data_IF_426631535318
#
_entry.id   IF_426631535318
#
_cell.length_a   1.000
_cell.length_b   1.000
_cell.length_c   1.000
_cell.angle_alpha   90.00
_cell.angle_beta   90.00
_cell.angle_gamma   90.00
#
_symmetry.space_group_name_H-M   'P 1'
#
loop_
_entity.id
_entity.type
_entity.pdbx_description
1 polymer ?
#
# COMPACT_ATOMS: atom_id res chain seq x y z
N UNK A 1 50.28 23.86 -8.16
CA UNK A 1 49.51 23.03 -7.57
C UNK A 1 48.14 23.35 -7.17
N UNK A 2 46.81 23.53 -7.74
CA UNK A 2 45.63 24.08 -7.51
C UNK A 2 45.09 22.83 -6.55
N UNK A 3 45.39 23.57 -4.95
CA UNK A 3 44.47 22.87 -4.03
C UNK A 3 43.04 23.06 -4.26
N UNK A 4 41.92 22.53 -4.76
CA UNK A 4 40.54 22.67 -4.90
C UNK A 4 40.39 22.75 -3.19
N UNK A 5 40.29 23.45 -3.04
CA UNK A 5 39.15 24.14 -1.81
C UNK A 5 37.70 23.15 -1.55
N UNK A 6 38.00 22.27 -1.01
CA UNK A 6 36.76 21.35 -0.45
C UNK A 6 36.13 22.30 0.22
N UNK A 7 34.88 22.61 0.15
CA UNK A 7 33.58 23.21 0.50
C UNK A 7 33.63 22.76 2.05
N UNK A 8 33.80 23.17 3.45
CA UNK A 8 33.44 22.76 4.59
C UNK A 8 32.15 21.68 4.00
N UNK A 9 32.20 20.57 4.90
CA UNK A 9 30.66 19.90 4.83
C UNK A 9 29.87 20.80 5.54
N UNK A 10 28.85 21.20 4.75
CA UNK A 10 27.74 21.58 5.45
C UNK A 10 27.00 21.46 6.60
N UNK A 11 26.18 21.92 6.96
CA UNK A 11 25.29 21.15 8.87
C UNK A 11 24.09 20.56 8.34
N UNK A 12 23.61 19.27 8.62
CA UNK A 12 22.27 19.43 7.85
C UNK A 12 21.26 20.10 7.84
N UNK A 13 20.73 20.74 8.50
CA UNK A 13 19.66 21.81 8.65
C UNK A 13 19.98 23.12 7.57
N UNK A 14 21.37 23.48 7.21
CA UNK A 14 21.50 24.35 6.37
C UNK A 14 21.56 23.86 4.86
N UNK A 15 21.85 22.34 4.63
CA UNK A 15 21.78 21.91 3.27
C UNK A 15 20.24 21.57 3.31
N UNK A 16 19.16 21.52 4.01
CA UNK A 16 17.65 21.27 4.16
C UNK A 16 17.28 22.63 3.54
N UNK A 17 17.84 23.52 3.73
CA UNK A 17 17.45 24.75 3.80
C UNK A 17 17.73 25.53 2.43
N UNK A 18 19.32 25.27 2.02
CA UNK A 18 18.96 25.72 0.77
C UNK A 18 18.30 25.15 -0.17
N UNK A 19 18.35 23.19 0.34
CA UNK A 19 17.77 22.69 -0.48
C UNK A 19 15.92 23.01 -1.11
N UNK A 20 15.37 23.81 0.02
CA UNK A 20 14.11 24.38 0.06
C UNK A 20 14.01 25.62 -1.14
N UNK A 21 15.21 26.11 -0.93
CA UNK A 21 14.83 27.49 -1.14
C UNK A 21 15.05 27.09 -2.54
N UNK A 22 15.34 26.16 -3.36
CA UNK A 22 15.92 25.59 -4.63
C UNK A 22 15.00 25.39 -5.12
N UNK A 23 14.05 24.54 -4.12
CA UNK A 23 12.84 23.75 -4.73
C UNK A 23 11.67 24.66 -5.08
N UNK A 24 11.40 25.63 -4.09
CA UNK A 24 10.88 26.65 -4.12
C UNK A 24 10.77 27.63 -5.61
N UNK A 25 12.21 27.70 -5.98
CA UNK A 25 12.65 28.13 -6.95
C UNK A 25 12.57 27.75 -8.26
N UNK A 26 12.65 26.36 -8.26
CA UNK A 26 12.12 25.78 -8.99
C UNK A 26 10.53 25.82 -9.54
N UNK A 27 9.87 25.46 -8.62
CA UNK A 27 8.51 25.54 -8.19
C UNK A 27 8.05 27.08 -9.19
N UNK A 28 8.25 27.91 -8.52
CA UNK A 28 7.75 29.16 -8.79
C UNK A 28 8.40 29.42 -10.45
N UNK A 29 9.41 28.76 -10.88
CA UNK A 29 9.77 29.04 -12.30
C UNK A 29 9.90 27.92 -13.33
N UNK A 30 8.59 27.51 -13.89
CA UNK A 30 8.47 26.55 -14.56
C UNK A 30 9.03 26.56 -16.15
N UNK A 31 9.44 27.19 -16.08
CA UNK A 31 10.03 27.61 -18.34
C UNK A 31 11.47 28.23 -17.84
N UNK A 32 12.22 27.69 -18.54
CA UNK A 32 13.50 27.91 -18.71
C UNK A 32 13.31 29.18 -20.13
N UNK A 33 13.40 30.39 -19.03
CA UNK A 33 13.67 31.70 -19.97
C UNK A 33 15.36 32.32 -20.08
N UNK A 34 16.22 32.19 -18.83
CA UNK A 34 17.30 32.04 -18.59
C UNK A 34 18.12 31.42 -17.77
N UNK A 35 19.54 30.83 -18.50
CA UNK A 35 19.68 29.64 -18.14
C UNK A 35 20.27 29.37 -16.65
N UNK A 36 20.33 30.72 -15.76
CA UNK A 36 19.65 30.35 -14.21
C UNK A 36 18.94 29.10 -14.11
N UNK A 37 17.66 28.97 -14.72
CA UNK A 37 17.31 27.80 -13.99
C UNK A 37 17.94 26.49 -14.26
N UNK A 38 18.89 25.89 -15.18
CA UNK A 38 18.99 25.38 -15.30
C UNK A 38 20.76 24.90 -14.39
N UNK A 39 21.47 26.04 -14.17
CA UNK A 39 22.10 26.02 -12.99
C UNK A 39 21.60 25.86 -11.61
N UNK A 40 20.79 26.22 -11.16
CA UNK A 40 19.92 26.47 -9.95
C UNK A 40 19.25 24.43 -9.69
N UNK A 41 18.83 23.81 -11.23
CA UNK A 41 18.44 22.53 -11.07
C UNK A 41 19.76 21.60 -10.97
N UNK A 42 20.76 22.10 -11.82
CA UNK A 42 22.07 21.77 -11.39
C UNK A 42 22.54 21.37 -9.64
N UNK A 43 22.53 22.63 -9.38
CA UNK A 43 22.05 22.70 -7.89
C UNK A 43 21.42 21.95 -6.81
N UNK A 44 19.98 21.79 -7.47
CA UNK A 44 19.38 21.13 -6.70
C UNK A 44 19.50 19.53 -6.68
N UNK A 45 19.94 19.21 -8.06
CA UNK A 45 20.18 17.05 -8.07
C UNK A 45 21.56 17.13 -7.14
N UNK A 46 22.36 17.82 -6.96
CA UNK A 46 23.57 17.95 -6.43
C UNK A 46 23.20 17.65 -4.53
N UNK A 47 21.95 18.37 -4.07
CA UNK A 47 21.61 18.31 -2.35
C UNK A 47 20.66 17.66 -2.42
N UNK A 48 20.22 17.03 -3.53
CA UNK A 48 19.53 15.90 -2.98
C UNK A 48 20.00 14.82 -2.83
N UNK A 49 20.98 14.36 -4.13
CA UNK A 49 22.06 13.57 -3.81
C UNK A 49 22.55 13.68 -2.04
N UNK A 50 23.13 14.66 -2.05
CA UNK A 50 23.89 15.13 -0.41
C UNK A 50 23.15 14.52 0.65
N UNK A 51 21.84 15.00 0.76
CA UNK A 51 20.44 14.38 1.51
C UNK A 51 20.27 12.86 1.72
N UNK A 52 19.97 12.54 0.43
CA UNK A 52 20.27 10.94 0.93
C UNK A 52 21.38 10.07 0.73
N UNK A 53 22.46 10.96 1.12
CA UNK A 53 24.22 10.52 1.28
C UNK A 53 23.79 10.53 2.71
N UNK A 54 22.97 11.40 3.69
CA UNK A 54 23.48 11.73 4.67
C UNK A 54 22.11 10.54 5.62
N UNK A 55 21.63 10.33 4.75
CA UNK A 55 20.20 9.30 5.61
C UNK A 55 20.44 7.82 5.44
N UNK A 56 21.43 7.67 4.29
CA UNK A 56 22.01 6.09 3.94
C UNK A 56 23.34 5.79 3.35
N UNK A 57 24.18 6.71 4.08
CA UNK A 57 25.39 6.58 3.68
C UNK A 57 25.90 6.29 2.54
N UNK A 58 27.24 5.42 2.60
CA UNK A 58 27.80 4.78 1.22
C UNK A 58 28.08 3.80 1.90
N UNK A 59 29.42 3.05 0.69
CA UNK A 59 29.78 1.69 0.57
C UNK A 59 30.86 1.38 2.19
N UNK A 60 31.18 2.97 2.14
CA UNK A 60 32.13 3.09 2.96
C UNK A 60 31.66 3.79 4.60
N UNK A 61 30.83 4.38 5.20
CA UNK A 61 30.37 5.58 5.61
C UNK A 61 29.04 5.17 6.28
N UNK A 62 28.50 4.99 7.19
CA UNK A 62 27.15 4.67 7.68
C UNK A 62 26.85 5.64 7.97
N UNK A 63 25.30 6.28 8.02
CA UNK A 63 24.59 7.05 8.59
C UNK A 63 24.81 7.65 9.94
N UNK A 64 25.26 8.76 10.46
CA UNK A 64 25.41 9.08 11.49
C UNK A 64 24.08 9.86 12.04
N UNK A 65 23.46 9.13 13.04
CA UNK A 65 22.06 8.93 13.70
C UNK A 65 21.36 10.89 14.17
N UNK A 66 22.81 11.67 14.24
CA UNK A 66 22.22 12.68 14.93
C UNK A 66 22.55 13.91 14.02
N UNK A 67 23.04 13.56 12.58
CA UNK A 67 22.88 14.30 11.34
C UNK A 67 21.64 13.75 10.84
N UNK A 68 21.09 12.68 10.75
CA UNK A 68 20.14 12.18 10.08
C UNK A 68 18.80 13.00 10.78
N UNK A 69 19.04 12.74 12.19
CA UNK A 69 17.97 13.42 13.41
C UNK A 69 17.93 15.14 13.09
N UNK A 70 19.03 15.88 12.84
CA UNK A 70 18.81 17.25 12.69
C UNK A 70 18.50 17.90 11.08
N UNK A 71 18.90 16.63 10.28
CA UNK A 71 18.06 17.01 8.89
C UNK A 71 16.53 16.70 8.85
N UNK A 72 15.89 15.42 9.58
CA UNK A 72 14.92 15.17 9.52
C UNK A 72 14.17 16.07 10.49
N UNK A 73 14.66 16.71 11.23
CA UNK A 73 13.62 17.84 11.85
C UNK A 73 13.81 19.19 11.17
N UNK A 74 14.93 19.46 10.41
CA UNK A 74 14.65 20.93 10.05
C UNK A 74 13.44 20.34 8.87
N UNK A 75 13.55 19.46 7.49
CA UNK A 75 13.06 19.13 6.69
C UNK A 75 11.70 18.97 7.06
N UNK A 76 10.86 18.74 8.27
CA UNK A 76 9.45 18.60 9.02
C UNK A 76 9.26 20.01 9.04
N UNK A 77 10.11 20.91 9.90
CA UNK A 77 9.72 22.24 10.34
C UNK A 77 9.46 23.07 9.24
N UNK A 78 10.26 22.82 7.95
CA UNK A 78 10.42 24.26 7.42
C UNK A 78 9.81 23.59 6.32
N UNK A 79 8.50 22.81 6.19
CA UNK A 79 7.76 22.20 5.10
C UNK A 79 8.21 21.65 3.82
N UNK A 80 9.46 21.13 4.19
CA UNK A 80 10.59 20.91 2.76
C UNK A 80 9.80 19.88 2.22
N UNK A 81 9.42 19.02 3.15
CA UNK A 81 8.39 17.71 2.76
C UNK A 81 7.47 18.06 1.57
N UNK A 82 6.71 18.89 1.29
CA UNK A 82 5.58 19.25 0.78
C UNK A 82 5.84 19.74 -0.47
N UNK A 83 7.38 20.92 -0.69
CA UNK A 83 7.91 21.11 -1.60
C UNK A 83 8.68 20.28 -2.54
N UNK A 84 9.21 19.40 -1.53
CA UNK A 84 10.00 18.10 -2.58
C UNK A 84 8.93 17.33 -3.58
N UNK A 85 7.82 17.06 -2.51
CA UNK A 85 6.92 16.36 -3.24
C UNK A 85 5.90 16.73 -4.62
N UNK A 86 5.99 18.09 -4.45
CA UNK A 86 5.00 18.83 -4.98
C UNK A 86 6.47 18.72 -6.73
N UNK A 87 7.87 18.95 -6.28
CA UNK A 87 8.75 19.15 -7.66
C UNK A 87 9.22 17.70 -7.96
N UNK A 88 8.83 16.43 -7.71
CA UNK A 88 9.03 15.53 -8.20
C UNK A 88 8.88 15.43 -9.91
N UNK A 89 7.31 15.66 -10.27
CA UNK A 89 7.53 15.98 -12.07
C UNK A 89 8.59 16.43 -12.85
N UNK A 90 8.93 17.78 -12.21
CA UNK A 90 9.90 18.83 -12.23
C UNK A 90 11.59 18.30 -12.52
N UNK A 91 11.95 16.99 -11.81
CA UNK A 91 12.93 16.58 -11.40
C UNK A 91 13.13 15.60 -12.86
N UNK A 92 14.85 15.33 -12.82
CA UNK A 92 15.23 13.94 -14.00
C UNK A 92 15.22 12.62 -13.55
N UNK A 93 14.78 11.83 -14.14
CA UNK A 93 14.63 10.22 -13.50
C UNK A 93 15.70 10.11 -12.38
N UNK A 94 17.21 9.71 -12.38
CA UNK A 94 17.71 9.95 -11.11
C UNK A 94 17.79 10.59 -9.69
N UNK A 95 17.08 11.84 -9.99
CA UNK A 95 16.54 12.49 -8.61
C UNK A 95 15.27 12.15 -8.22
N UNK A 96 14.51 11.94 -9.08
CA UNK A 96 12.82 11.56 -8.53
C UNK A 96 13.44 10.57 -7.75
N UNK A 97 14.45 9.35 -8.21
CA UNK A 97 14.87 8.16 -7.45
C UNK A 97 15.35 8.75 -6.14
N UNK A 98 16.44 9.58 -6.25
CA UNK A 98 16.90 9.73 -4.67
C UNK A 98 15.79 10.75 -4.21
N UNK A 99 14.98 11.33 -4.39
CA UNK A 99 14.28 12.44 -3.78
C UNK A 99 12.97 11.25 -3.07
N UNK A 100 12.66 10.35 -3.67
CA UNK A 100 11.61 9.39 -3.41
C UNK A 100 12.27 8.87 -2.34
N UNK A 101 13.61 8.25 -2.30
CA UNK A 101 14.78 7.64 -0.94
C UNK A 101 14.50 8.41 -0.17
N UNK A 102 14.42 9.88 0.02
CA UNK A 102 14.94 10.52 0.70
C UNK A 102 13.31 10.84 1.69
N UNK A 103 12.26 11.18 0.94
CA UNK A 103 11.06 10.77 2.01
C UNK A 103 10.97 9.88 2.36
N UNK A 104 11.02 8.71 1.74
CA UNK A 104 10.49 7.61 2.34
C UNK A 104 11.39 7.22 3.52
N UNK A 105 12.92 7.34 3.84
CA UNK A 105 13.65 6.99 5.02
C UNK A 105 13.69 8.36 5.62
N UNK A 106 13.01 9.59 5.78
CA UNK A 106 12.53 9.93 6.70
C UNK A 106 11.25 9.58 7.74
N UNK A 107 10.49 9.07 6.94
CA UNK A 107 9.20 8.80 8.00
C UNK A 107 9.47 7.68 8.88
N UNK A 108 10.64 6.92 8.77
CA UNK A 108 11.52 5.79 9.89
C UNK A 108 12.05 7.00 10.94
N UNK A 109 12.68 8.18 10.44
CA UNK A 109 13.77 8.76 11.54
C UNK A 109 13.25 9.26 12.70
N UNK A 110 13.89 8.71 13.66
CA UNK A 110 13.63 9.29 14.87
C UNK A 110 14.45 10.42 15.57
N UNK A 111 13.58 11.67 16.14
CA UNK A 111 14.17 12.89 16.30
C UNK A 111 13.65 12.68 17.72
N UNK A 112 14.79 12.84 19.07
CA UNK A 112 14.66 12.83 20.74
C UNK A 112 13.63 11.60 20.47
N UNK A 113 14.15 10.61 20.13
CA UNK A 113 13.51 9.13 20.09
C UNK A 113 12.08 9.27 20.06
N UNK A 114 11.22 9.92 18.92
CA UNK A 114 10.03 10.40 18.67
C UNK A 114 10.12 10.41 17.45
N UNK A 115 9.29 9.78 16.46
CA UNK A 115 8.74 9.77 14.59
C UNK A 115 7.78 10.46 14.80
N UNK A 116 8.42 12.06 14.82
CA UNK A 116 7.97 13.34 14.37
C UNK A 116 7.12 13.63 12.54
N UNK A 117 7.36 12.36 11.82
CA UNK A 117 6.70 12.23 10.41
C UNK A 117 5.47 12.06 10.68
N UNK A 118 4.53 11.22 11.52
CA UNK A 118 3.66 11.21 12.45
C UNK A 118 2.79 12.53 12.64
N UNK A 119 3.19 13.17 13.36
CA UNK A 119 3.01 14.61 14.25
C UNK A 119 2.66 16.04 12.54
N UNK A 120 3.56 15.39 11.76
CA UNK A 120 4.03 16.42 11.23
C UNK A 120 2.51 15.97 9.82
N UNK A 121 2.75 14.86 9.33
CA UNK A 121 1.37 14.21 8.32
C UNK A 121 0.34 14.55 8.86
N UNK A 122 -0.14 14.52 10.28
CA UNK A 122 -1.53 14.75 10.89
C UNK A 122 -1.60 16.10 10.78
N UNK A 123 -0.83 16.54 11.06
CA UNK A 123 -1.06 18.59 10.28
C UNK A 123 -1.10 18.96 9.17
N UNK A 124 -0.72 17.92 7.58
CA UNK A 124 -0.57 18.20 6.21
C UNK A 124 -1.70 16.81 5.66
N UNK A 125 -2.68 16.77 6.16
CA UNK A 125 -3.35 15.40 5.61
C UNK A 125 -3.80 15.36 4.16
N UNK A 126 -3.91 16.93 3.56
CA UNK A 126 -3.47 17.42 1.93
C UNK A 126 -2.64 16.85 1.41
N UNK A 127 -1.37 16.37 2.13
CA UNK A 127 -0.36 16.05 1.54
C UNK A 127 -0.51 14.27 0.93
N UNK A 128 -1.35 13.98 1.84
CA UNK A 128 -1.52 12.90 1.40
C UNK A 128 -2.69 12.61 0.28
N UNK A 129 -3.94 13.41 -0.06
CA UNK A 129 -4.27 13.68 -0.81
C UNK A 129 -3.66 13.80 -2.08
N UNK A 130 -2.61 14.56 -1.94
CA UNK A 130 -1.47 15.27 -3.45
C UNK A 130 -0.80 13.23 -3.76
N UNK A 131 -0.21 12.92 -2.56
CA UNK A 131 0.18 11.18 -2.86
C UNK A 131 -1.20 10.24 -3.26
N UNK A 132 -2.05 10.29 -3.20
CA UNK A 132 -2.95 9.88 -3.99
C UNK A 132 -2.84 10.29 -5.28
N UNK A 133 -3.63 11.18 -5.67
CA UNK A 133 -4.02 11.67 -6.86
C UNK A 133 -2.56 11.40 -7.61
N UNK A 134 -1.24 11.48 -7.21
CA UNK A 134 -0.10 10.81 -7.90
C UNK A 134 -0.05 9.50 -8.93
N UNK A 135 -0.82 9.19 -8.28
CA UNK A 135 -1.78 7.65 -9.23
C UNK A 135 -2.16 8.30 -10.99
N UNK A 136 -2.56 9.16 -10.60
CA UNK A 136 -2.92 9.78 -12.11
C UNK A 136 -1.94 10.75 -13.02
N UNK A 137 -0.54 10.80 -12.41
CA UNK A 137 0.66 11.03 -13.04
C UNK A 137 1.38 10.01 -13.81
N UNK A 138 1.45 8.98 -14.92
CA UNK A 138 1.62 7.73 -15.37
C UNK A 138 2.96 7.53 -15.17
N UNK A 139 3.61 8.96 -15.69
CA UNK A 139 5.25 8.79 -15.49
C UNK A 139 5.89 8.71 -14.40
N UNK A 140 5.39 9.32 -13.11
CA UNK A 140 5.57 9.42 -11.46
C UNK A 140 4.77 8.53 -10.32
N UNK A 141 3.84 7.92 -11.11
CA UNK A 141 3.14 7.27 -10.14
C UNK A 141 3.22 6.32 -9.14
N UNK A 142 4.70 5.48 -9.73
CA UNK A 142 5.32 4.94 -8.56
C UNK A 142 5.93 5.48 -7.52
N UNK A 143 6.74 6.32 -8.00
CA UNK A 143 7.48 7.75 -6.69
C UNK A 143 6.05 7.98 -5.49
N UNK A 144 5.22 8.42 -6.00
CA UNK A 144 4.08 8.77 -5.13
C UNK A 144 3.92 7.54 -4.64
N UNK A 145 3.60 6.09 -5.14
CA UNK A 145 2.71 4.88 -4.37
C UNK A 145 3.83 4.52 -3.33
N UNK A 146 5.30 4.33 -3.70
CA UNK A 146 6.44 4.11 -2.78
C UNK A 146 6.15 5.39 -1.41
N UNK A 147 6.16 6.86 -1.91
CA UNK A 147 6.05 7.27 -1.00
C UNK A 147 5.32 7.41 0.28
N UNK A 148 3.89 7.27 -0.53
CA UNK A 148 2.64 6.88 0.39
C UNK A 148 2.69 6.00 1.29
N UNK A 149 3.44 4.87 0.56
CA UNK A 149 3.57 3.53 1.03
C UNK A 149 4.09 3.78 2.77
N UNK A 150 5.18 4.31 2.68
CA UNK A 150 6.03 4.79 3.47
C UNK A 150 5.15 5.71 4.77
N UNK A 151 4.33 6.78 4.27
CA UNK A 151 3.41 7.45 5.21
C UNK A 151 2.21 6.22 6.27
N UNK A 152 2.17 5.78 5.01
CA UNK A 152 0.75 4.54 5.54
C UNK A 152 1.26 3.55 6.95
N UNK A 153 2.71 3.58 6.79
CA UNK A 153 3.15 3.37 8.67
C UNK A 153 3.28 3.73 9.63
N UNK A 154 2.33 5.59 9.90
CA UNK A 154 1.90 6.00 10.35
C UNK A 154 -0.01 5.42 10.78
N UNK A 155 0.14 5.21 12.31
CA UNK A 155 -1.75 5.47 12.12
C UNK A 155 -2.54 5.71 11.88
N UNK A 156 -1.95 7.30 12.21
CA UNK A 156 -2.51 8.72 11.52
C UNK A 156 -2.81 8.86 10.02
N UNK A 157 -1.96 8.24 9.04
CA UNK A 157 -2.20 8.26 7.67
C UNK A 157 -3.19 7.47 7.68
N UNK A 158 -3.06 5.99 8.12
CA UNK A 158 -4.25 5.33 7.79
C UNK A 158 -5.41 5.47 7.79
N UNK A 159 -5.79 5.46 8.73
CA UNK A 159 -6.78 6.62 9.69
C UNK A 159 -7.42 7.56 8.67
N UNK A 160 -6.53 8.68 8.36
CA UNK A 160 -7.30 9.18 7.64
C UNK A 160 -7.72 9.20 6.35
N UNK A 161 -6.85 8.23 5.04
CA UNK A 161 -7.27 8.11 4.08
C UNK A 161 -8.50 6.88 4.10
N UNK A 162 -8.79 6.09 5.12
CA UNK A 162 -9.76 5.21 5.47
C UNK A 162 -11.18 6.32 5.58
N UNK A 163 -10.80 6.87 6.33
CA UNK A 163 -12.21 8.01 6.75
C UNK A 163 -12.67 9.10 5.77
N UNK A 164 -11.32 9.45 4.93
CA UNK A 164 -11.95 10.05 3.90
C UNK A 164 -12.47 9.57 2.78
N UNK A 165 -12.57 8.32 2.89
CA UNK A 165 -13.00 7.38 1.61
C UNK A 165 -12.29 7.25 0.39
N UNK A 166 -10.84 8.12 0.58
CA UNK A 166 -9.98 8.30 -0.22
C UNK A 166 -9.55 6.52 -0.58
N UNK A 167 -9.46 5.61 0.01
CA UNK A 167 -9.74 4.01 -0.45
C UNK A 167 -10.19 3.59 -1.58
N UNK A 168 -11.67 3.93 -2.32
CA UNK A 168 -11.97 3.25 -3.07
C UNK A 168 -11.37 4.10 -4.76
N UNK A 169 -10.48 4.98 -4.36
CA UNK A 169 -9.93 5.86 -5.63
C UNK A 169 -8.72 4.30 -6.17
N UNK A 170 -8.14 3.97 -5.07
CA UNK A 170 -7.35 2.71 -5.39
C UNK A 170 -7.87 1.35 -6.11
N UNK A 171 -9.30 1.34 -6.08
CA UNK A 171 -10.28 0.55 -6.88
C UNK A 171 -10.22 0.39 -8.34
N UNK A 172 -10.07 1.97 -8.53
CA UNK A 172 -9.73 2.78 -9.97
C UNK A 172 -8.17 2.75 -10.44
N UNK A 173 -7.34 2.95 -9.63
CA UNK A 173 -6.09 2.73 -9.86
C UNK A 173 -5.36 1.01 -10.15
N UNK A 174 -6.38 -0.03 -9.30
CA UNK A 174 -5.85 -1.21 -9.71
C UNK A 174 -6.47 -1.46 -11.14
N UNK A 175 -7.39 -0.94 -11.71
CA UNK A 175 -7.42 -1.31 -12.79
C UNK A 175 -6.91 -0.67 -14.00
N UNK A 176 -5.97 -0.12 -13.80
CA UNK A 176 -4.84 1.30 -14.65
C UNK A 176 -4.67 -0.56 -15.77
N UNK A 177 -4.68 0.44 -17.11
CA UNK A 177 -3.84 -0.52 -17.92
C UNK A 177 -2.51 -0.36 -17.67
N UNK A 178 -1.92 0.18 -17.25
CA UNK A 178 0.01 -0.15 -17.00
C UNK A 178 0.01 -0.94 -15.89
N UNK A 179 0.23 -1.85 -16.31
CA UNK A 179 0.69 -3.07 -14.84
C UNK A 179 1.53 -2.87 -14.20
N UNK A 180 2.54 -1.83 -14.00
CA UNK A 180 3.34 -1.73 -13.14
C UNK A 180 2.95 -0.72 -12.01
N UNK A 181 1.75 0.32 -12.43
CA UNK A 181 0.64 1.70 -11.88
C UNK A 181 0.10 0.55 -10.71
N UNK A 182 -0.87 -0.33 -11.48
CA UNK A 182 -1.92 -1.33 -11.05
C UNK A 182 -1.33 -2.19 -9.54
N UNK A 183 -0.20 -2.88 -10.87
CA UNK A 183 0.16 -3.61 -9.02
C UNK A 183 0.76 -2.98 -7.93
N UNK A 184 1.03 -1.51 -8.48
CA UNK A 184 2.22 -0.58 -7.15
C UNK A 184 0.50 -0.49 -6.40
N UNK A 185 -0.53 -0.25 -7.24
CA UNK A 185 -1.85 0.41 -6.48
C UNK A 185 -2.17 -0.89 -5.82
N UNK A 186 -2.29 -1.80 -5.96
CA UNK A 186 -2.41 -3.26 -5.44
C UNK A 186 -1.80 -3.19 -3.95
N UNK A 187 -0.61 -3.52 -4.36
CA UNK A 187 0.44 -3.48 -2.64
C UNK A 187 0.09 -2.18 -1.60
N UNK A 188 -0.75 -0.75 -2.47
CA UNK A 188 -0.71 0.51 -1.48
C UNK A 188 -1.87 -0.26 -0.81
N UNK A 189 -3.18 -0.76 -1.41
CA UNK A 189 -4.14 -1.00 -0.90
C UNK A 189 -4.33 -1.92 0.05
N UNK A 190 -3.48 -3.08 0.00
CA UNK A 190 -2.92 -4.26 0.54
C UNK A 190 -2.13 -3.75 1.76
N UNK A 191 -1.19 -2.74 1.48
CA UNK A 191 -0.61 -2.73 2.96
C UNK A 191 -1.68 -1.72 4.12
N UNK A 192 -2.42 -0.36 3.26
CA UNK A 192 -3.36 0.02 4.22
C UNK A 192 -4.51 -0.65 4.54
N UNK A 193 -4.99 -1.90 4.05
CA UNK A 193 -5.92 -2.84 4.56
C UNK A 193 -5.67 -3.98 5.20
N UNK A 194 -4.52 -3.48 5.80
CA UNK A 194 -3.31 -4.94 6.38
C UNK A 194 -2.71 -4.87 7.70
N UNK A 195 -1.95 -3.24 7.54
CA UNK A 195 -1.26 -3.12 8.75
C UNK A 195 -1.61 -2.38 10.47
N UNK A 196 -2.71 -1.77 10.09
CA UNK A 196 -2.76 -1.28 11.49
C UNK A 196 -4.57 -1.83 11.71
N UNK A 197 -4.53 -2.96 12.83
CA UNK A 197 -5.49 -3.83 13.19
C UNK A 197 -6.42 -3.21 13.13
N UNK A 198 -6.28 -2.68 14.27
CA UNK A 198 -7.86 -1.96 15.27
C UNK A 198 -8.50 -0.71 14.55
N UNK A 199 -7.56 0.15 13.54
CA UNK A 199 -7.97 1.24 12.99
C UNK A 199 -8.78 0.27 11.65
N UNK A 200 -8.24 -0.67 10.52
CA UNK A 200 -8.75 -1.20 9.89
C UNK A 200 -10.09 -1.63 10.39
N UNK A 201 -10.30 -2.67 11.42
CA UNK A 201 -11.59 -3.21 12.21
C UNK A 201 -12.71 -2.41 12.56
N UNK A 202 -12.67 -1.24 12.79
CA UNK A 202 -13.78 0.00 12.51
C UNK A 202 -13.67 0.24 12.14
N UNK A 203 -13.29 0.84 10.51
CA UNK A 203 -12.92 1.35 9.72
C UNK A 203 -14.14 -0.11 8.87
N UNK A 204 -13.83 -1.21 8.60
CA UNK A 204 -15.16 -2.36 8.12
C UNK A 204 -16.08 -2.62 9.00
N UNK A 205 -16.10 -2.77 10.46
CA UNK A 205 -17.16 -2.64 11.19
C UNK A 205 -18.55 -1.87 10.52
N UNK A 206 -17.61 -0.02 10.20
CA UNK A 206 -18.37 0.88 10.13
C UNK A 206 -19.31 1.00 8.69
N UNK A 207 -18.44 0.56 7.35
CA UNK A 207 -18.12 0.66 5.83
C UNK A 207 -18.83 -0.59 5.62
N UNK A 208 -18.97 -1.67 6.10
CA UNK A 208 -18.72 -2.85 5.71
C UNK A 208 -19.67 -2.87 4.29
N UNK A 209 -21.31 -2.40 4.23
CA UNK A 209 -21.83 -2.95 2.83
C UNK A 209 -21.13 -2.06 1.72
N UNK A 210 -20.65 -0.68 2.33
CA UNK A 210 -20.47 -0.03 0.95
C UNK A 210 -19.13 -0.86 0.30
N UNK A 211 -17.76 -0.94 1.26
CA UNK A 211 -16.76 -1.49 1.05
C UNK A 211 -16.72 -2.87 -0.04
N UNK A 212 -17.41 -3.49 0.87
CA UNK A 212 -17.85 -4.97 0.18
C UNK A 212 -18.47 -5.07 -1.15
N UNK A 213 -19.36 -4.20 -1.11
CA UNK A 213 -19.90 -3.80 -2.47
C UNK A 213 -19.23 -3.52 -3.92
N UNK A 214 -18.14 -2.95 -3.38
CA UNK A 214 -17.44 -1.76 -4.45
C UNK A 214 -15.86 -3.08 -4.58
N UNK A 215 -15.56 -3.78 -3.46
CA UNK A 215 -14.81 -4.59 -3.97
C UNK A 215 -14.36 -5.95 -3.70
N UNK A 216 -16.00 -6.13 -3.85
CA UNK A 216 -16.39 -7.45 -4.54
C UNK A 216 -16.71 -7.02 -6.37
N UNK A 217 -17.53 -6.12 -6.62
CA UNK A 217 -18.16 -6.00 -8.36
C UNK A 217 -16.67 -5.25 -8.65
N UNK A 218 -15.45 -4.88 -7.92
CA UNK A 218 -14.73 -4.22 -8.70
C UNK A 218 -13.34 -4.96 -9.00
N UNK A 219 -13.23 -5.78 -7.71
CA UNK A 219 -11.82 -6.49 -8.01
C UNK A 219 -12.29 -8.63 -8.12
N UNK A 220 -12.75 -8.38 -7.06
CA UNK A 220 -13.28 -9.88 -7.30
C UNK A 220 -13.59 -10.77 -8.31
N UNK A 221 -14.72 -9.72 -8.94
CA UNK A 221 -15.62 -9.84 -10.15
C UNK A 221 -14.63 -9.53 -11.37
N UNK A 222 -13.36 -8.95 -11.41
CA UNK A 222 -12.38 -8.23 -12.14
C UNK A 222 -12.20 -9.40 -13.04
N UNK A 223 -12.28 -9.51 -14.84
CA UNK A 223 -11.85 -9.72 -15.93
C UNK A 223 -10.03 -10.30 -15.57
N UNK A 224 -9.59 -9.72 -15.44
CA UNK A 224 -8.40 -9.05 -15.63
C UNK A 224 -7.50 -10.35 -13.83
N UNK A 225 -6.42 -11.16 -14.52
CA UNK A 225 -6.50 -12.01 -13.24
C UNK A 225 -5.53 -11.86 -12.41
N UNK A 226 -4.72 -10.96 -12.34
CA UNK A 226 -3.88 -10.17 -10.98
C UNK A 226 -4.72 -9.95 -10.68
N UNK A 227 -5.33 -8.68 -10.95
CA UNK A 227 -6.02 -7.86 -9.62
C UNK A 227 -7.70 -8.99 -9.25
N UNK A 228 -7.85 -10.25 -9.52
CA UNK A 228 -9.00 -11.01 -9.17
C UNK A 228 -8.01 -11.95 -8.16
N UNK A 229 -6.28 -12.18 -8.68
CA UNK A 229 -5.95 -13.57 -7.49
C UNK A 229 -5.25 -12.65 -6.59
N UNK A 230 -5.00 -11.31 -6.68
CA UNK A 230 -4.27 -10.49 -5.19
C UNK A 230 -5.38 -9.92 -4.58
N UNK A 231 -6.69 -10.01 -4.84
CA UNK A 231 -8.56 -9.04 -4.31
C UNK A 231 -8.51 -10.41 -3.47
N UNK A 232 -8.65 -11.80 -3.90
CA UNK A 232 -9.33 -13.15 -3.23
C UNK A 232 -7.91 -13.18 -2.32
N UNK A 233 -6.87 -13.07 -2.53
CA UNK A 233 -5.60 -13.19 -1.50
C UNK A 233 -6.33 -12.21 -0.54
N UNK A 234 -6.35 -10.81 -0.24
CA UNK A 234 -6.10 -9.49 0.45
C UNK A 234 -7.80 -9.85 0.96
N UNK A 235 -8.52 -10.34 0.47
CA UNK A 235 -9.75 -10.86 1.07
C UNK A 235 -9.72 -11.81 2.27
N UNK A 236 -9.01 -12.90 1.74
CA UNK A 236 -8.24 -13.69 2.86
C UNK A 236 -7.78 -13.41 4.01
N UNK A 237 -6.31 -12.44 3.54
CA UNK A 237 -5.62 -11.55 4.63
C UNK A 237 -6.52 -10.85 5.27
N UNK A 238 -7.74 -9.86 5.17
CA UNK A 238 -8.93 -9.45 5.71
C UNK A 238 -9.37 -10.38 6.75
N UNK A 239 -10.18 -11.24 6.32
CA UNK A 239 -10.78 -11.97 7.09
C UNK A 239 -10.33 -12.97 7.93
N UNK A 240 -9.19 -13.43 7.73
CA UNK A 240 -8.85 -14.04 8.69
C UNK A 240 -7.45 -13.71 10.36
N UNK A 241 -7.83 -12.33 9.76
CA UNK A 241 -7.26 -11.21 11.11
C UNK A 241 -8.27 -11.37 12.59
N UNK A 242 -7.47 -11.84 13.52
CA UNK A 242 -8.31 -11.94 14.50
C UNK A 242 -9.19 -10.40 14.76
N UNK A 243 -8.72 -9.53 14.75
CA UNK A 243 -9.12 -8.29 14.89
C UNK A 243 -10.27 -7.64 14.16
N UNK A 244 -10.69 -8.68 12.97
CA UNK A 244 -11.63 -8.66 11.88
C UNK A 244 -12.74 -9.24 12.46
N UNK A 245 -12.57 -10.20 13.14
CA UNK A 245 -14.05 -11.42 13.28
C UNK A 245 -15.09 -10.86 13.22
N UNK A 246 -15.90 -10.07 13.52
CA UNK A 246 -17.14 -8.97 13.84
C UNK A 246 -17.29 -9.54 12.26
N UNK A 247 -16.95 -8.64 11.16
CA UNK A 247 -16.41 -8.37 9.90
C UNK A 247 -16.45 -10.13 9.01
N UNK A 248 -15.73 -10.84 9.76
CA UNK A 248 -15.68 -12.18 9.21
C UNK A 248 -16.80 -12.87 9.19
N UNK A 249 -17.56 -12.47 10.47
CA UNK A 249 -19.10 -13.60 10.84
C UNK A 249 -19.59 -12.85 10.14
N UNK A 250 -19.92 -11.79 9.44
CA UNK A 250 -20.63 -10.91 8.73
C UNK A 250 -20.53 -11.35 7.58
N UNK A 251 -19.13 -11.09 6.64
CA UNK A 251 -18.89 -11.42 5.34
C UNK A 251 -19.33 -12.91 4.99
N UNK A 252 -19.51 -14.37 5.89
CA UNK A 252 -19.34 -15.35 6.11
C UNK A 252 -20.66 -15.77 6.09
N UNK A 253 -21.87 -14.91 6.29
CA UNK A 253 -23.03 -15.20 6.58
C UNK A 253 -23.88 -14.85 5.41
N UNK A 254 -22.91 -14.27 4.44
CA UNK A 254 -23.78 -13.57 3.63
C UNK A 254 -23.96 -14.29 1.97
N UNK A 255 -24.85 -15.07 1.33
CA UNK A 255 -25.00 -15.88 0.17
C UNK A 255 -24.44 -15.23 -0.96
N UNK A 256 -24.73 -13.89 -1.04
CA UNK A 256 -23.45 -13.27 -2.28
C UNK A 256 -22.47 -13.62 -2.45
N UNK A 257 -21.56 -13.20 -0.79
CA UNK A 257 -20.69 -13.54 -0.81
C UNK A 257 -19.88 -14.97 -1.52
N UNK A 258 -20.81 -16.03 -0.64
CA UNK A 258 -20.19 -17.31 -0.86
C UNK A 258 -20.52 -17.67 -2.35
N UNK A 259 -21.34 -17.24 -3.12
CA UNK A 259 -21.86 -17.60 -4.53
C UNK A 259 -20.41 -16.86 -5.38
N UNK A 260 -19.91 -15.61 -5.05
CA UNK A 260 -18.43 -15.00 -5.57
C UNK A 260 -17.68 -16.12 -5.33
N UNK A 261 -17.56 -16.22 -4.15
CA UNK A 261 -16.57 -17.27 -3.83
C UNK A 261 -16.30 -18.96 -4.24
N UNK A 262 -17.49 -19.04 -4.61
CA UNK A 262 -17.84 -20.48 -4.90
C UNK A 262 -17.80 -20.67 -6.59
N UNK A 263 -17.75 -19.28 -7.78
CA UNK A 263 -17.32 -19.20 -8.58
C UNK A 263 -15.79 -18.95 -9.01
N UNK A 264 -15.17 -18.43 -7.83
CA UNK A 264 -13.82 -18.43 -7.96
C UNK A 264 -13.30 -19.19 -7.70
N UNK A 265 -13.76 -20.31 -6.84
CA UNK A 265 -13.35 -21.85 -6.74
C UNK A 265 -13.49 -22.27 -8.54
N UNK A 266 -14.13 -22.14 -9.07
CA UNK A 266 -14.50 -22.61 -10.62
C UNK A 266 -13.26 -21.80 -11.67
N UNK A 267 -12.93 -21.20 -11.03
CA UNK A 267 -11.73 -20.65 -12.26
C UNK A 267 -10.57 -21.63 -12.99
N UNK A 268 -9.92 -20.97 -13.76
CA UNK A 268 -9.22 -22.16 -14.48
C UNK A 268 -7.87 -22.03 -13.67
N UNK A 269 -7.35 -21.13 -12.67
CA UNK A 269 -6.06 -20.69 -12.35
C UNK A 269 -6.09 -21.42 -10.98
N UNK A 270 -5.06 -22.54 -10.96
CA UNK A 270 -5.15 -22.66 -9.18
C UNK A 270 -4.67 -22.20 -8.20
N UNK A 271 -3.92 -20.77 -8.46
CA UNK A 271 -3.77 -20.04 -7.70
C UNK A 271 -4.62 -19.46 -7.21
N UNK A 272 -5.86 -19.26 -8.15
CA UNK A 272 -7.28 -18.07 -7.06
C UNK A 272 -7.78 -19.37 -6.72
N UNK A 273 -8.28 -20.46 -6.76
CA UNK A 273 -8.56 -21.57 -6.75
C UNK A 273 -8.68 -21.74 -5.20
N UNK A 274 -6.61 -21.86 -4.74
CA UNK A 274 -6.43 -22.13 -3.30
C UNK A 274 -6.15 -21.04 -2.55
N UNK A 275 -6.19 -19.42 -2.92
CA UNK A 275 -6.74 -18.19 -2.62
C UNK A 275 -7.98 -18.38 -2.04
N UNK A 276 -8.99 -18.78 -3.01
CA UNK A 276 -10.77 -18.93 -2.66
C UNK A 276 -10.75 -19.83 -1.36
N UNK A 277 -10.51 -21.22 -1.35
CA UNK A 277 -10.05 -21.90 -0.32
C UNK A 277 -9.84 -21.51 0.42
N UNK A 278 -8.85 -20.48 1.07
CA UNK A 278 -8.75 -20.48 2.12
C UNK A 278 -10.29 -18.98 3.02
N UNK A 279 -10.51 -18.58 1.95
CA UNK A 279 -11.92 -17.83 2.41
C UNK A 279 -12.81 -18.92 2.06
N UNK A 280 -13.24 -19.64 1.34
CA UNK A 280 -14.51 -20.29 1.59
C UNK A 280 -14.60 -21.47 2.68
N UNK A 281 -13.51 -21.89 3.28
CA UNK A 281 -13.41 -22.90 4.34
C UNK A 281 -13.90 -21.86 5.52
N UNK A 282 -13.98 -20.56 5.59
CA UNK A 282 -14.65 -19.64 6.65
C UNK A 282 -16.14 -20.10 6.68
N UNK A 283 -16.84 -20.03 5.42
CA UNK A 283 -18.26 -20.52 5.44
C UNK A 283 -18.75 -22.08 5.68
N UNK A 284 -17.94 -22.32 5.48
CA UNK A 284 -18.16 -24.57 6.04
C UNK A 284 -17.81 -24.34 7.05
N UNK A 285 -16.88 -23.46 8.14
CA UNK A 285 -16.40 -23.04 9.18
C UNK A 285 -17.18 -22.89 10.26
N UNK A 286 -18.31 -22.09 9.53
CA UNK A 286 -19.18 -21.15 10.83
C UNK A 286 -20.14 -21.95 10.98
N UNK A 287 -19.94 -22.27 12.48
CA UNK A 287 -21.00 -22.59 13.66
C UNK A 287 -22.45 -22.13 12.79
N UNK A 288 -22.64 -21.08 12.59
CA UNK A 288 -24.27 -20.41 12.60
C UNK A 288 -24.60 -20.02 11.52
N UNK A 289 -24.32 -21.23 10.49
CA UNK A 289 -24.86 -20.88 9.40
C UNK A 289 -25.68 -20.61 8.62
N UNK A 290 -26.28 -19.46 8.16
CA UNK A 290 -27.60 -18.80 7.61
C UNK A 290 -28.11 -20.11 6.64
N UNK A 291 -29.65 -20.65 6.84
CA UNK A 291 -30.51 -21.71 5.99
C UNK A 291 -30.01 -21.70 4.66
N UNK A 292 -30.16 -20.15 4.13
CA UNK A 292 -29.33 -20.03 2.93
C UNK A 292 -28.59 -20.89 2.50
N UNK A 293 -27.35 -20.76 3.02
CA UNK A 293 -26.37 -20.95 3.19
C UNK A 293 -25.79 -22.24 3.02
N UNK A 294 -26.20 -23.03 3.82
CA UNK A 294 -26.92 -24.47 4.04
C UNK A 294 -27.50 -25.39 2.91
N UNK A 295 -28.46 -24.35 2.53
CA UNK A 295 -29.40 -24.93 1.44
C UNK A 295 -28.03 -25.13 -0.09
N UNK A 296 -27.39 -24.11 -0.15
CA UNK A 296 -26.49 -24.18 -1.68
C UNK A 296 -25.83 -24.96 -1.10
N UNK A 297 -24.85 -25.07 -0.22
CA UNK A 297 -23.71 -26.13 0.02
C UNK A 297 -24.71 -27.65 -0.17
N UNK A 298 -25.55 -27.73 0.41
CA UNK A 298 -26.25 -29.53 0.21
C UNK A 298 -26.56 -29.56 -1.30
N UNK A 299 -27.24 -28.27 -1.94
CA UNK A 299 -27.23 -27.85 -3.72
C UNK A 299 -26.47 -27.99 -4.23
N UNK A 300 -25.43 -28.27 -3.96
CA UNK A 300 -24.27 -28.45 -4.74
C UNK A 300 -22.87 -29.45 -3.76
N UNK A 301 -23.11 -29.50 -3.38
CA UNK A 301 -22.52 -31.09 -2.50
C UNK A 301 -21.75 -32.12 -3.14
N UNK A 302 -22.21 -32.60 -3.97
CA UNK A 302 -21.71 -33.82 -5.32
C UNK A 302 -20.51 -32.98 -5.91
N UNK A 303 -20.72 -31.79 -6.54
CA UNK A 303 -20.06 -31.09 -7.35
C UNK A 303 -18.95 -30.63 -6.03
N UNK A 304 -19.34 -29.88 -5.39
CA UNK A 304 -18.11 -29.16 -4.30
C UNK A 304 -17.23 -30.32 -3.73
N UNK A 305 -17.37 -31.39 -3.57
CA UNK A 305 -16.77 -32.49 -3.04
C UNK A 305 -15.78 -32.61 -4.00
N UNK A 306 -16.32 -33.01 -5.56
CA UNK A 306 -15.45 -33.44 -6.44
C UNK A 306 -14.29 -32.07 -6.67
N UNK A 307 -14.59 -31.14 -7.16
CA UNK A 307 -14.30 -29.80 -7.11
C UNK A 307 -12.67 -30.24 -6.02
N UNK A 308 -13.10 -29.81 -4.57
CA UNK A 308 -12.30 -29.80 -3.79
C UNK A 308 -11.16 -31.12 -3.52
N UNK A 309 -12.01 -32.43 -3.82
CA UNK A 309 -10.88 -33.74 -4.25
C UNK A 309 -9.53 -33.17 -5.30
N UNK A 310 -9.58 -32.71 -6.46
CA UNK A 310 -9.51 -32.57 -7.75
C UNK A 310 -8.55 -31.43 -7.49
N UNK A 311 -8.66 -30.53 -6.26
CA UNK A 311 -7.84 -29.38 -5.62
C UNK A 311 -6.33 -29.96 -5.14
N UNK A 312 -5.35 -29.67 -5.80
CA UNK A 312 -4.03 -30.26 -5.22
C UNK A 312 -3.31 -29.13 -5.35
N UNK A 313 -2.37 -28.62 -4.51
CA UNK A 313 -1.16 -27.99 -4.53
C UNK A 313 0.04 -28.69 -5.66
N UNK A 314 0.98 -27.29 -6.16
CA UNK A 314 2.18 -28.24 -6.49
C UNK A 314 3.19 -28.46 -5.65
N UNK A 315 2.83 -28.12 -4.51
CA UNK A 315 3.77 -28.47 -3.17
C UNK A 315 3.07 -28.74 -2.15
N UNK A 316 4.13 -29.44 -1.35
CA UNK A 316 2.89 -30.28 -0.48
C UNK A 316 2.90 -29.62 0.60
N UNK A 317 1.79 -29.30 1.65
CA UNK A 317 1.33 -28.16 2.06
C UNK A 317 0.33 -29.17 3.25
N UNK A 318 1.14 -29.53 4.10
CA UNK A 318 -0.35 -30.36 5.28
C UNK A 318 -1.33 -29.59 5.93
N UNK A 319 -0.80 -28.70 6.20
CA UNK A 319 -2.32 -27.56 6.53
C UNK A 319 -3.07 -27.35 5.87
N UNK A 320 -2.28 -26.91 4.39
CA UNK A 320 -3.75 -27.11 3.51
C UNK A 320 -4.95 -28.41 2.73
N UNK A 321 -4.11 -29.15 3.07
CA UNK A 321 -4.79 -30.60 2.83
C UNK A 321 -5.42 -31.33 4.34
N UNK A 322 -5.63 -30.50 5.52
CA UNK A 322 -5.99 -30.95 6.44
C UNK A 322 -7.15 -30.55 6.40
N UNK A 323 -6.59 -28.74 6.40
CA UNK A 323 -8.26 -28.00 6.19
C UNK A 323 -9.13 -28.20 5.17
N UNK A 324 -8.49 -29.13 4.01
CA UNK A 324 -9.61 -29.51 2.62
C UNK A 324 -10.01 -30.47 3.29
N UNK A 325 -9.92 -32.00 3.72
CA UNK A 325 -10.26 -33.10 4.63
C UNK A 325 -11.17 -32.32 5.72
N UNK A 326 -10.76 -31.39 6.72
CA UNK A 326 -12.31 -31.01 6.99
C UNK A 326 -13.18 -29.91 6.28
N UNK A 327 -13.15 -29.95 5.46
CA UNK A 327 -13.97 -29.03 4.99
C UNK A 327 -14.81 -30.17 3.89
N UNK A 328 -14.24 -30.78 3.03
CA UNK A 328 -14.71 -31.47 3.16
C UNK A 328 -15.92 -32.65 3.59
N UNK A 329 -14.91 -32.88 4.53
CA UNK A 329 -15.73 -34.00 5.81
C UNK A 329 -17.17 -33.17 6.01
N UNK A 330 -17.16 -32.10 6.45
CA UNK A 330 -18.05 -30.81 7.09
C UNK A 330 -19.39 -30.60 5.58
N UNK A 331 -19.08 -30.58 4.70
CA UNK A 331 -20.13 -30.36 3.70
C UNK A 331 -20.54 -31.94 3.46
N UNK A 332 -19.96 -33.11 3.61
CA UNK A 332 -20.34 -34.74 3.29
C UNK A 332 -21.50 -34.52 4.67
N UNK A 333 -21.47 -34.29 5.66
CA UNK A 333 -22.32 -34.21 6.91
C UNK A 333 -23.55 -33.62 6.74
N UNK A 334 -23.86 -32.78 5.39
CA UNK A 334 -24.49 -31.59 5.69
C UNK A 334 -26.38 -33.12 4.90
N UNK A 335 -27.36 -32.14 5.57
CA UNK A 335 -28.76 -33.13 5.36
C UNK A 335 -29.46 -31.61 4.49
#
# INVERSE_FOLDING_TARGET
MKTLFKSKPRIPAELVRHTRDLLVYVDANPKPRDGKRDEKMIELCKYIRELKFILYGDNKTEPVADACAQLTHEFFRENTLRVLIVCIPKLNLEVQKDATQVVANLQRQQVNSRLIAADYLEANTDLLDLLISGYEDMDNALHYGLMLRECIRHQCVARYILESNQVNKFFDYIQNPNFDIAADAIKTLKELMTRHKSTIAEYLSKNFDSFFTEFNSRLLSSPNYLTKRASVKLLGDMLLDRSNSATMVRYVSSKDHLIILMNLLRESSKNIQTEAFHVFKLFVANQNKPPEIVTILIANKRKLLRLLDDLKLDKEDEQFEADKAQVIGEIATLH
#
